data_IF_984092119522
#
_entry.id   IF_984092119522
#
_cell.length_a   1.000
_cell.length_b   1.000
_cell.length_c   1.000
_cell.angle_alpha   90.00
_cell.angle_beta   90.00
_cell.angle_gamma   90.00
#
_symmetry.space_group_name_H-M   'P 1'
#
loop_
_entity.id
_entity.type
_entity.pdbx_description
1 polymer ?
#
# COMPACT_ATOMS: atom_id res chain seq x y z
N UNK A 1 5.16 -1.96 -16.80
CA UNK A 1 5.12 -3.11 -15.85
C UNK A 1 6.34 -3.04 -15.19
N UNK A 2 5.71 -2.44 -13.83
CA UNK A 2 6.41 -2.32 -12.63
C UNK A 2 6.74 -3.72 -12.20
N UNK A 3 7.66 -4.10 -11.72
CA UNK A 3 8.05 -5.43 -11.58
C UNK A 3 7.97 -5.91 -10.42
N UNK A 4 6.58 -5.54 -9.65
CA UNK A 4 5.82 -6.13 -8.62
C UNK A 4 5.11 -7.07 -9.11
N UNK A 5 5.17 -7.99 -7.97
CA UNK A 5 4.53 -9.46 -8.38
C UNK A 5 2.81 -9.01 -7.51
N UNK A 6 1.97 -9.04 -7.94
CA UNK A 6 0.90 -8.68 -7.01
C UNK A 6 0.20 -10.02 -6.28
N UNK A 7 0.37 -10.80 -6.65
CA UNK A 7 0.27 -11.84 -5.57
C UNK A 7 0.38 -11.74 -4.21
N UNK A 8 1.85 -11.27 -4.89
CA UNK A 8 3.10 -11.67 -3.59
C UNK A 8 2.63 -10.32 -2.97
N UNK A 9 2.23 -9.22 -3.06
CA UNK A 9 2.40 -7.89 -2.62
C UNK A 9 0.70 -8.06 -1.75
N UNK A 10 0.14 -8.69 -2.36
CA UNK A 10 -1.88 -8.82 -1.66
C UNK A 10 -1.43 -9.90 -0.61
N UNK A 11 -0.51 -10.92 -0.93
CA UNK A 11 -0.53 -11.70 0.59
C UNK A 11 0.12 -11.15 1.52
N UNK A 12 1.52 -10.52 0.75
CA UNK A 12 2.06 -9.66 2.12
C UNK A 12 1.01 -8.09 2.83
N UNK A 13 0.39 -7.90 2.29
CA UNK A 13 -0.70 -6.99 3.18
C UNK A 13 -1.78 -7.28 3.46
N UNK A 14 -2.46 -9.03 3.07
CA UNK A 14 -3.31 -9.46 4.29
C UNK A 14 -2.37 -10.21 4.90
N UNK A 15 -1.22 -10.51 5.34
CA UNK A 15 -0.64 -10.94 6.57
C UNK A 15 -0.49 -9.81 7.19
N UNK A 16 -0.23 -8.54 6.96
CA UNK A 16 -0.21 -7.57 7.88
C UNK A 16 -1.28 -7.02 8.70
N UNK A 17 -2.47 -7.12 7.70
CA UNK A 17 -3.93 -6.53 7.99
C UNK A 17 -4.33 -7.92 9.39
N UNK A 18 -3.83 -8.89 9.15
CA UNK A 18 -4.34 -10.08 9.56
C UNK A 18 -3.80 -10.19 10.95
N UNK A 19 -2.14 -9.55 11.61
CA UNK A 19 -1.32 -9.77 12.45
C UNK A 19 -1.92 -8.29 13.08
N UNK A 20 -2.28 -7.21 12.50
CA UNK A 20 -2.74 -6.16 13.15
C UNK A 20 -4.01 -6.85 13.90
N UNK A 21 -4.66 -6.94 13.25
CA UNK A 21 -5.91 -7.33 13.96
C UNK A 21 -5.73 -8.41 15.16
N UNK A 22 -4.90 -9.41 14.53
CA UNK A 22 -4.61 -10.50 16.00
C UNK A 22 -4.13 -9.55 16.84
N UNK A 23 -3.50 -8.63 17.20
CA UNK A 23 -2.81 -7.62 18.23
C UNK A 23 -3.35 -6.41 18.41
N UNK A 24 -4.80 -6.19 17.98
CA UNK A 24 -6.09 -5.47 18.16
C UNK A 24 -5.59 -4.14 18.05
N UNK A 25 -4.59 -3.62 17.28
CA UNK A 25 -3.49 -2.49 16.37
C UNK A 25 -4.18 -2.45 14.97
N UNK A 26 -4.31 -0.79 14.96
CA UNK A 26 -4.62 -0.26 13.30
C UNK A 26 -3.00 -0.35 12.60
N UNK A 27 -3.16 -0.59 11.15
CA UNK A 27 -2.44 -0.76 10.52
C UNK A 27 -1.50 0.65 10.18
N UNK A 28 -0.54 0.93 10.33
CA UNK A 28 0.35 2.47 9.97
C UNK A 28 -0.05 2.18 8.26
N UNK A 29 -0.64 3.39 7.44
CA UNK A 29 -0.28 3.85 5.83
C UNK A 29 1.07 3.16 5.74
N UNK A 30 2.55 3.98 6.32
CA UNK A 30 3.64 3.41 6.03
C UNK A 30 3.64 1.85 6.00
N UNK A 31 3.38 0.86 6.62
CA UNK A 31 4.01 -0.55 6.21
C UNK A 31 2.58 -1.05 5.50
N UNK A 32 1.81 -0.68 5.16
CA UNK A 32 0.70 -0.76 3.94
C UNK A 32 1.75 -0.76 2.91
N UNK A 33 1.98 0.64 2.59
CA UNK A 33 2.73 0.88 1.39
C UNK A 33 3.92 0.07 1.26
N UNK A 34 5.30 -0.13 2.70
CA UNK A 34 6.33 -1.26 2.60
C UNK A 34 5.56 -3.12 2.12
N UNK A 35 4.46 -2.91 2.60
CA UNK A 35 3.94 -4.77 2.41
C UNK A 35 3.69 -4.66 0.70
N UNK A 36 3.42 -3.54 -0.35
CA UNK A 36 2.72 -3.76 -1.08
C UNK A 36 4.43 -3.40 -2.39
N UNK A 37 4.69 -2.10 -2.16
CA UNK A 37 5.85 -1.97 -2.71
C UNK A 37 7.39 -2.03 -2.04
N UNK A 38 7.83 -2.95 -1.10
CA UNK A 38 8.89 -3.77 -0.56
C UNK A 38 9.27 -2.02 0.59
N UNK A 39 10.96 -2.69 1.16
CA UNK A 39 11.11 -1.76 1.97
C UNK A 39 11.80 -0.36 1.13
N UNK A 40 11.88 -0.56 -0.03
CA UNK A 40 12.17 0.74 -1.31
C UNK A 40 11.61 1.26 -1.57
N UNK A 41 10.58 1.69 -0.63
CA UNK A 41 9.78 2.54 -0.84
C UNK A 41 9.74 3.97 0.17
N UNK A 42 9.71 4.93 -1.08
CA UNK A 42 10.16 6.19 -0.40
C UNK A 42 9.54 6.85 0.31
N UNK A 43 9.92 7.78 1.51
CA UNK A 43 8.90 8.96 2.21
C UNK A 43 8.10 9.92 1.23
N UNK A 44 8.27 10.36 0.19
CA UNK A 44 7.84 10.94 -0.87
C UNK A 44 6.35 10.47 -1.36
N UNK A 45 6.68 9.31 -1.49
CA UNK A 45 5.82 8.51 -2.08
C UNK A 45 4.32 7.81 -1.11
N UNK A 46 5.02 7.47 0.37
CA UNK A 46 4.22 7.38 1.65
C UNK A 46 3.07 8.24 1.66
N UNK A 47 4.17 9.35 1.91
CA UNK A 47 3.46 10.64 2.16
C UNK A 47 2.02 11.28 0.65
N UNK A 48 2.34 10.85 -0.13
CA UNK A 48 1.41 10.87 -1.06
C UNK A 48 0.02 9.69 -1.12
N UNK A 49 0.38 8.71 -0.50
CA UNK A 49 -0.61 7.53 -0.56
C UNK A 49 -1.59 7.87 0.75
N UNK A 50 -0.77 8.62 1.94
CA UNK A 50 -0.92 9.31 3.05
C UNK A 50 -2.58 9.72 3.10
N UNK A 51 -2.00 11.62 1.74
CA UNK A 51 -2.92 12.29 1.74
C UNK A 51 -4.56 11.92 0.76
N UNK A 52 -4.03 10.56 -0.01
CA UNK A 52 -4.53 9.73 -0.73
C UNK A 52 -6.07 8.96 0.13
N UNK A 53 -5.35 8.36 1.28
CA UNK A 53 -6.11 7.57 1.71
C UNK A 53 -7.26 8.06 2.90
N UNK A 54 -6.50 9.38 3.65
CA UNK A 54 -7.62 10.29 4.08
C UNK A 54 -8.83 11.02 3.71
N UNK A 55 -8.96 11.16 2.03
CA UNK A 55 -9.90 10.91 1.55
C UNK A 55 -10.95 9.80 1.22
N UNK A 56 -10.00 8.90 1.56
CA UNK A 56 -10.87 7.40 1.44
C UNK A 56 -11.45 6.70 2.54
N UNK A 57 -12.58 6.31 1.76
CA UNK A 57 -13.49 5.66 3.14
C UNK A 57 -13.19 4.36 3.06
N UNK A 58 -14.29 3.59 3.81
CA UNK A 58 -14.14 1.84 3.53
C UNK A 58 -13.49 1.57 2.76
N UNK A 59 -12.14 1.32 2.58
CA UNK A 59 -11.76 0.22 0.99
C UNK A 59 -11.09 -1.34 1.91
N UNK A 60 -11.21 -2.23 0.41
CA UNK A 60 -10.56 -3.52 1.57
C UNK A 60 -9.33 -3.62 0.65
N UNK A 61 -8.55 -4.60 0.96
CA UNK A 61 -7.65 -5.09 0.71
C UNK A 61 -7.33 -4.77 -0.20
N UNK A 62 -7.94 -5.30 -1.75
CA UNK A 62 -7.37 -5.38 -2.80
C UNK A 62 -7.86 -3.76 -3.86
N UNK A 63 -8.72 -3.28 -3.71
CA UNK A 63 -8.98 -1.53 -3.44
C UNK A 63 -7.34 -0.72 -2.71
N UNK A 64 -7.09 -1.15 -1.51
CA UNK A 64 -5.83 -0.10 -0.96
C UNK A 64 -4.55 -0.63 -1.92
N UNK A 65 -4.39 -2.11 -2.32
CA UNK A 65 -3.32 -2.70 -3.20
C UNK A 65 -3.22 -1.90 -4.71
N UNK A 66 -4.53 -2.26 -5.50
CA UNK A 66 -4.90 -1.41 -6.58
C UNK A 66 -4.56 0.29 -6.50
N UNK A 67 -5.15 0.85 -5.99
CA UNK A 67 -4.91 2.32 -5.20
C UNK A 67 -3.05 2.63 -5.35
N UNK A 68 -2.32 1.92 -4.61
CA UNK A 68 -0.96 2.16 -4.16
C UNK A 68 -0.35 2.07 -5.45
N UNK A 69 -0.37 0.91 -6.04
CA UNK A 69 -0.04 0.36 -7.44
C UNK A 69 -0.29 1.71 -8.73
N UNK A 70 -1.40 2.10 -8.83
CA UNK A 70 -1.83 2.84 -9.99
C UNK A 70 -1.19 4.12 -9.79
N UNK A 71 -1.06 4.86 -8.51
CA UNK A 71 -0.54 5.68 -7.66
C UNK A 71 1.41 5.80 -8.35
N UNK A 72 1.27 4.41 -7.74
CA UNK A 72 3.16 4.25 -7.86
C UNK A 72 3.31 4.35 -9.59
N UNK A 73 2.33 3.92 -10.48
CA UNK A 73 2.53 3.79 -12.10
C UNK A 73 2.01 5.34 -12.37
N UNK A 74 1.76 5.90 -11.72
CA UNK A 74 0.85 7.41 -12.37
C UNK A 74 2.53 8.33 -11.50
N UNK A 75 3.30 7.89 -10.73
CA UNK A 75 4.78 8.75 -10.67
C UNK A 75 5.41 8.30 -11.59
N UNK A 76 5.47 7.09 -11.99
CA UNK A 76 6.36 6.59 -13.15
C UNK A 76 6.36 7.12 -14.15
N UNK A 77 4.60 7.75 -14.52
CA UNK A 77 4.65 8.41 -16.11
C UNK A 77 4.27 9.71 -15.87
N UNK A 78 5.29 10.14 -14.92
CA UNK A 78 5.76 11.61 -14.94
C UNK A 78 7.36 12.04 -15.10
N UNK A 79 7.73 10.93 -15.30
CA UNK A 79 9.25 11.13 -15.44
C UNK A 79 9.49 11.02 -17.26
#
# INVERSE_FOLDING_TARGET
MSDIDWNAALERLENLFQESKINNEGTDIPDVVKAVLGDDADEEFIDLVMMAMEDSNKVTTAEILDGIMKLHEWRLSQT
#
